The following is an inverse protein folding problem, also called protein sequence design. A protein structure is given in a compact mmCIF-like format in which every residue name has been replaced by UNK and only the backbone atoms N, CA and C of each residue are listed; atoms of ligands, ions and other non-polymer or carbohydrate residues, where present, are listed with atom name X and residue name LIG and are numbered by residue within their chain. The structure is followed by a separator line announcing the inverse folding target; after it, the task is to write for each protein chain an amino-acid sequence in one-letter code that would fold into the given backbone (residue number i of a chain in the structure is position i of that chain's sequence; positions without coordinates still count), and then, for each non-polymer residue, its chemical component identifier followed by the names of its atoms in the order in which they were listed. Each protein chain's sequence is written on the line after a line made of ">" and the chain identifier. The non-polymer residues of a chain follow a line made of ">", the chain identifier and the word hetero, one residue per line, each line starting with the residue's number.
data_IF_508971473116
#
_entry.id   IF_508971473116
#
_cell.length_a   1.000
_cell.length_b   1.000
_cell.length_c   1.000
_cell.angle_alpha   90.00
_cell.angle_beta   90.00
_cell.angle_gamma   90.00
#
_symmetry.space_group_name_H-M   'P 1'
#
loop_
_entity.id
_entity.type
_entity.pdbx_description
1 polymer ?
#
# COMPACT_ATOMS: atom_id res chain seq x y z
N UNK A 1 -9.68 4.68 1.31
CA UNK A 1 -9.60 4.71 -0.15
C UNK A 1 -8.80 5.72 -0.26
N UNK A 2 -7.38 5.26 -0.88
CA UNK A 2 -6.30 6.38 -1.49
C UNK A 2 -6.65 6.98 -2.50
N UNK A 3 -6.29 7.52 -3.21
CA UNK A 3 -6.31 8.32 -4.98
C UNK A 3 -5.42 9.41 -4.46
N UNK A 4 -5.21 9.96 -6.40
CA UNK A 4 -4.08 10.74 -6.88
C UNK A 4 -4.99 11.29 -7.83
N UNK A 5 -4.44 12.83 -8.78
CA UNK A 5 -4.69 12.83 -9.98
C UNK A 5 -3.24 12.96 -10.54
N UNK A 6 -3.39 12.29 -11.84
CA UNK A 6 -2.42 12.13 -12.53
C UNK A 6 -2.82 12.66 -13.94
N UNK A 7 -1.92 13.35 -14.85
CA UNK A 7 -2.29 14.16 -16.11
C UNK A 7 -3.91 14.04 -16.37
N UNK A 8 -4.53 14.62 -15.33
CA UNK A 8 -5.92 15.00 -15.42
C UNK A 8 -6.55 13.37 -15.12
N UNK A 9 -6.34 12.53 -14.93
CA UNK A 9 -6.82 11.40 -14.91
C UNK A 9 -7.03 11.21 -13.35
N UNK A 10 -8.28 10.84 -12.37
CA UNK A 10 -8.56 10.50 -10.81
C UNK A 10 -8.01 9.50 -10.95
N UNK A 11 -7.08 8.48 -9.89
CA UNK A 11 -6.81 7.31 -10.10
C UNK A 11 -7.22 6.82 -8.01
N UNK A 12 -8.01 5.86 -8.24
CA UNK A 12 -8.38 5.57 -7.18
C UNK A 12 -7.69 3.63 -6.79
N UNK A 13 -7.59 3.91 -5.29
CA UNK A 13 -7.00 2.56 -4.93
C UNK A 13 -8.26 2.46 -3.74
N UNK A 14 -8.80 1.11 -3.55
CA UNK A 14 -9.51 0.88 -2.70
C UNK A 14 -9.57 0.45 -0.89
N UNK A 15 -8.03 -0.13 -1.22
CA UNK A 15 -7.10 -0.29 0.09
C UNK A 15 -5.83 -0.23 0.16
N UNK A 16 -5.08 -0.77 1.10
CA UNK A 16 -3.58 -0.44 1.25
C UNK A 16 -3.17 -1.74 0.15
N UNK A 17 -3.14 -2.74 0.67
CA UNK A 17 -3.17 -3.85 0.11
C UNK A 17 -2.98 -3.55 -1.78
N UNK A 18 -4.29 -3.09 -2.25
CA UNK A 18 -4.22 -2.87 -3.56
C UNK A 18 -2.99 -1.46 -3.89
N UNK A 19 -3.20 -0.35 -2.86
CA UNK A 19 -2.25 0.18 -3.68
C UNK A 19 -0.69 -0.03 -3.77
N UNK A 20 -0.16 -0.82 -2.64
CA UNK A 20 1.32 -1.57 -2.34
C UNK A 20 1.76 -2.41 -3.80
N UNK A 21 0.23 -2.58 -3.84
CA UNK A 21 0.60 -3.95 -5.17
C UNK A 21 0.92 -3.32 -6.35
N UNK A 22 0.14 -2.06 -6.23
CA UNK A 22 -0.01 -1.50 -7.59
C UNK A 22 1.15 -0.77 -7.32
N UNK A 23 2.26 -0.27 -6.73
CA UNK A 23 3.04 0.73 -6.22
C UNK A 23 4.35 0.15 -6.85
N UNK A 24 4.72 -1.15 -7.17
CA UNK A 24 5.69 -2.16 -6.52
C UNK A 24 5.85 -2.27 -8.29
N UNK A 25 7.29 -2.62 -8.46
CA UNK A 25 8.35 -2.76 -9.96
C UNK A 25 7.35 -3.64 -10.53
N UNK A 26 7.49 -3.42 -12.06
CA UNK A 26 6.80 -4.84 -12.72
C UNK A 26 7.59 -5.73 -12.54
N UNK A 27 6.74 -6.85 -11.52
CA UNK A 27 7.11 -8.48 -11.28
C UNK A 27 6.40 -9.90 -12.02
N UNK A 28 6.83 -10.34 -12.24
CA UNK A 28 5.87 -11.97 -12.94
C UNK A 28 5.24 -12.48 -12.14
N UNK A 29 6.11 -12.33 -10.75
CA UNK A 29 4.86 -13.00 -9.44
C UNK A 29 3.59 -12.00 -9.42
N UNK A 30 3.49 -10.61 -9.19
CA UNK A 30 2.47 -10.17 -9.10
C UNK A 30 1.97 -10.07 -10.24
N UNK A 31 2.35 -10.28 -11.32
CA UNK A 31 1.53 -10.21 -12.63
C UNK A 31 0.60 -11.67 -12.49
N UNK A 32 1.12 -12.28 -12.04
CA UNK A 32 0.88 -14.05 -11.96
C UNK A 32 -0.50 -13.98 -11.21
N UNK A 33 -0.08 -13.38 -9.71
CA UNK A 33 -1.35 -13.08 -8.46
C UNK A 33 -2.05 -11.82 -9.66
N UNK A 34 -2.61 -11.31 -10.34
CA UNK A 34 -3.10 -10.51 -10.78
C UNK A 34 -3.65 -9.51 -9.97
N UNK A 35 -2.26 -8.95 -8.95
CA UNK A 35 -2.37 -7.79 -8.30
C UNK A 35 -1.47 -6.68 -9.17
N UNK A 36 -0.46 -6.79 -10.15
CA UNK A 36 0.04 -6.08 -10.86
C UNK A 36 -0.34 -4.41 -11.19
N UNK A 37 -0.11 -3.68 -11.55
CA UNK A 37 -0.73 -2.28 -12.34
C UNK A 37 -0.63 -2.78 -13.61
N UNK A 38 -2.04 -2.35 -14.46
CA UNK A 38 -2.43 -2.69 -15.47
C UNK A 38 -1.44 -2.06 -16.53
N UNK A 39 -0.60 -0.70 -15.98
CA UNK A 39 -0.04 0.09 -16.82
C UNK A 39 1.13 1.09 -16.24
N UNK A 40 2.04 1.66 -16.86
CA UNK A 40 3.05 2.73 -16.01
C UNK A 40 2.36 3.98 -15.38
N UNK A 41 1.43 4.02 -15.83
CA UNK A 41 0.85 5.31 -15.67
C UNK A 41 -0.32 5.09 -14.36
N UNK A 42 -0.53 3.88 -14.03
CA UNK A 42 -1.51 3.14 -13.14
C UNK A 42 -0.28 2.84 -11.60
N UNK A 43 0.91 2.59 -12.12
CA UNK A 43 2.00 2.30 -11.21
C UNK A 43 2.74 3.64 -10.55
N UNK A 44 2.58 4.72 -11.49
CA UNK A 44 3.00 5.85 -10.82
C UNK A 44 2.15 6.56 -9.93
N UNK A 45 0.84 6.40 -10.40
CA UNK A 45 -0.27 7.26 -10.05
C UNK A 45 -0.09 6.23 -8.41
N UNK A 46 -0.50 4.97 -8.23
CA UNK A 46 0.24 4.08 -7.45
C UNK A 46 0.64 4.63 -6.20
N UNK A 47 2.35 5.10 -6.81
CA UNK A 47 3.50 5.34 -6.42
C UNK A 47 3.17 6.68 -5.50
N UNK A 48 2.75 7.66 -6.43
CA UNK A 48 2.56 9.18 -5.65
C UNK A 48 1.55 8.95 -4.70
N UNK A 49 0.43 8.59 -4.80
CA UNK A 49 -0.97 8.24 -3.96
C UNK A 49 -0.36 7.48 -2.18
N UNK A 50 0.76 6.96 -2.65
CA UNK A 50 1.79 5.66 -1.51
C UNK A 50 2.47 6.63 -0.88
N UNK A 51 3.06 7.61 -1.55
CA UNK A 51 4.33 8.39 -0.72
C UNK A 51 3.26 9.75 0.05
N UNK A 52 1.84 9.37 -0.35
CA UNK A 52 0.79 10.80 0.82
C UNK A 52 0.44 9.98 1.50
N UNK A 53 0.74 8.37 2.02
CA UNK A 53 -0.22 7.91 2.84
C UNK A 53 1.06 8.21 4.38
N UNK A 54 -0.06 8.17 5.53
CA UNK A 54 1.02 8.62 6.71
C UNK A 54 1.49 7.01 7.17
N UNK A 55 2.37 7.49 8.36
CA UNK A 55 3.32 6.08 8.74
C UNK A 55 2.38 5.24 9.52
N UNK A 56 1.46 5.59 10.28
CA UNK A 56 0.30 5.55 11.14
C UNK A 56 -1.06 4.80 10.38
N UNK A 57 -1.03 4.98 9.35
CA UNK A 57 -1.92 4.53 8.62
C UNK A 57 -1.78 3.16 7.57
N UNK A 58 -0.45 2.62 7.94
CA UNK A 58 0.42 1.54 7.78
C UNK A 58 0.18 0.88 8.35
N UNK A 59 -0.14 1.24 10.07
CA UNK A 59 -0.46 0.31 11.79
C UNK A 59 -1.54 0.27 11.49
N UNK A 60 -3.01 1.12 11.36
CA UNK A 60 -3.71 0.89 11.45
C UNK A 60 -4.65 0.13 10.40
N UNK A 61 -4.32 0.04 9.47
CA UNK A 61 -4.80 -0.60 8.22
C UNK A 61 -3.46 -2.09 7.79
N UNK A 62 -3.21 -3.05 8.66
CA UNK A 62 -2.35 -4.24 8.43
C UNK A 62 -2.94 -4.71 7.19
N UNK A 63 -1.93 -5.54 6.78
CA UNK A 63 -2.31 -6.27 5.28
C UNK A 63 -2.88 -7.57 5.10
N UNK A 64 -2.57 -8.01 7.23
CA UNK A 64 -3.27 -9.52 7.36
C UNK A 64 -3.94 -8.56 8.47
N UNK A 65 -5.12 -9.02 9.41
CA UNK A 65 -5.64 -8.63 10.71
C UNK A 65 -4.60 -9.21 11.53
N UNK A 66 -4.36 -8.25 12.75
CA UNK A 66 -3.64 -8.97 13.92
C UNK A 66 -3.98 -9.65 14.74
N UNK A 67 -4.92 -10.35 14.32
CA UNK A 67 -5.57 -11.30 14.98
C UNK A 67 -5.59 -12.93 14.55
N UNK A 68 -5.32 -12.63 13.18
CA UNK A 68 -5.50 -13.39 12.39
C UNK A 68 -3.42 -14.32 11.79
N UNK A 69 -2.90 -13.63 12.35
CA UNK A 69 -1.08 -13.21 11.58
C UNK A 69 -0.59 -13.09 12.65
N UNK A 70 0.42 -14.02 13.47
CA UNK A 70 1.39 -13.56 14.29
C UNK A 70 2.49 -13.12 14.12
N UNK A 71 2.57 -12.70 12.87
CA UNK A 71 3.69 -11.99 12.10
C UNK A 71 3.14 -10.98 12.28
N UNK A 72 2.24 -10.32 11.84
CA UNK A 72 1.67 -8.85 11.75
C UNK A 72 1.39 -8.43 13.05
N UNK A 73 1.03 -9.41 14.86
CA UNK A 73 1.26 -9.08 15.96
C UNK A 73 2.88 -9.01 16.13
N UNK A 74 3.53 -9.62 16.01
CA UNK A 74 5.23 -9.13 16.13
C UNK A 74 5.73 -8.11 15.70
N UNK A 75 5.32 -7.76 13.90
CA UNK A 75 5.72 -6.70 13.96
C UNK A 75 5.16 -5.35 14.35
N UNK A 76 3.65 -5.44 14.86
CA UNK A 76 3.43 -4.43 15.62
C UNK A 76 2.83 -4.00 17.22
N UNK A 77 3.22 -4.99 17.76
CA UNK A 77 3.89 -4.97 19.12
C UNK A 77 5.21 -4.54 19.44
N UNK A 78 6.09 -4.39 18.16
CA UNK A 78 7.59 -4.66 18.62
C UNK A 78 8.14 -3.03 17.95
N UNK A 79 7.37 -2.41 16.96
CA UNK A 79 7.61 -1.56 15.99
C UNK A 79 7.72 -0.16 17.12
N UNK A 80 8.57 0.71 16.24
CA UNK A 80 8.89 1.42 17.11
C UNK A 80 8.14 2.85 17.09
N UNK A 81 7.51 3.09 18.05
CA UNK A 81 5.79 3.67 18.34
C UNK A 81 6.16 5.24 18.19
N UNK A 82 7.14 6.02 18.39
CA UNK A 82 7.15 6.83 18.55
C UNK A 82 8.14 7.48 17.18
N UNK A 83 8.75 6.16 16.46
CA UNK A 83 9.62 6.69 15.26
C UNK A 83 8.08 6.98 14.02
N UNK A 84 6.72 6.16 14.52
CA UNK A 84 6.02 6.32 13.68
C UNK A 84 4.89 7.19 13.98
N UNK A 85 4.65 8.08 15.19
CA UNK A 85 4.25 9.11 15.74
C UNK A 85 4.30 10.59 15.25
N UNK A 86 5.03 10.37 13.64
CA UNK A 86 4.68 12.00 13.08
C UNK A 86 4.19 11.87 11.87
#
# INVERSE_FOLDING_TARGET
>A
MYKTTLSGQAWRFDSLKTLMAKASPARSGDALAGVIATSAEERMAAKMALAEVPLTDILDNPLIPYEQDEVTRLILDTHDAQGFAA
#
